data_IF_056989295429
#
_entry.id   IF_056989295429
#
_cell.length_a   1.000
_cell.length_b   1.000
_cell.length_c   1.000
_cell.angle_alpha   90.00
_cell.angle_beta   90.00
_cell.angle_gamma   90.00
#
_symmetry.space_group_name_H-M   'P 1'
#
loop_
_entity.id
_entity.type
_entity.pdbx_description
1 polymer ?
#
# COMPACT_ATOMS: atom_id res chain seq x y z
N UNK A 1 0.95 -1.67 10.34
CA UNK A 1 -0.75 -1.78 11.14
C UNK A 1 0.00 -1.93 12.65
N UNK A 2 0.52 -3.41 13.00
CA UNK A 2 0.34 -3.98 14.10
C UNK A 2 1.34 -2.56 15.31
N UNK A 3 2.44 -1.87 14.66
CA UNK A 3 3.38 -1.38 15.45
C UNK A 3 2.58 0.11 15.83
N UNK A 4 1.72 0.18 15.03
CA UNK A 4 0.87 1.70 15.30
C UNK A 4 0.00 1.17 16.65
N UNK A 5 -0.69 0.27 16.21
CA UNK A 5 -1.45 0.03 17.51
C UNK A 5 -1.05 -0.32 18.66
N UNK A 6 0.21 -0.47 18.52
CA UNK A 6 0.85 -0.89 20.21
C UNK A 6 1.28 0.17 20.57
N UNK A 7 1.57 1.39 19.49
CA UNK A 7 2.88 2.65 20.28
C UNK A 7 1.09 3.73 20.49
N UNK A 8 0.33 3.73 19.31
CA UNK A 8 -0.34 4.85 19.90
C UNK A 8 -2.33 4.75 19.94
N UNK A 9 -2.34 3.04 19.89
CA UNK A 9 -3.73 2.89 20.85
C UNK A 9 -3.83 1.90 22.50
N UNK A 10 -2.66 0.99 22.33
CA UNK A 10 -2.66 0.53 23.09
C UNK A 10 -1.23 1.23 23.85
N UNK A 11 -0.79 2.05 23.92
CA UNK A 11 0.01 3.48 24.56
C UNK A 11 1.36 2.43 25.01
N UNK A 12 1.86 1.52 24.44
CA UNK A 12 3.11 0.80 24.90
C UNK A 12 4.30 1.14 24.41
N UNK A 13 5.03 2.28 24.87
CA UNK A 13 5.93 3.30 23.85
C UNK A 13 7.51 2.93 24.78
N UNK A 14 7.08 2.03 26.18
CA UNK A 14 8.85 1.69 26.56
C UNK A 14 9.27 0.13 25.86
N UNK A 15 10.81 -0.20 26.00
CA UNK A 15 10.89 -1.69 25.34
C UNK A 15 10.28 -2.49 26.48
N UNK A 16 10.25 -2.65 27.68
CA UNK A 16 9.51 -3.15 28.30
C UNK A 16 7.95 -3.51 28.25
N UNK A 17 7.36 -2.73 28.14
CA UNK A 17 5.88 -2.80 27.55
C UNK A 17 5.44 -3.27 26.37
N UNK A 18 6.58 -2.91 25.11
CA UNK A 18 6.09 -3.52 23.98
C UNK A 18 7.14 -5.10 24.12
N UNK A 19 8.01 -5.82 25.00
CA UNK A 19 8.59 -6.85 25.00
C UNK A 19 7.13 -7.91 25.72
N UNK A 20 6.51 -7.12 27.12
CA UNK A 20 5.66 -7.62 27.28
C UNK A 20 3.92 -7.75 26.80
N UNK A 21 4.18 -6.87 25.42
CA UNK A 21 3.11 -7.33 24.75
C UNK A 21 3.62 -8.04 23.60
N UNK A 22 4.75 -8.61 23.12
CA UNK A 22 4.62 -9.47 21.86
C UNK A 22 3.93 -10.68 21.79
N UNK A 23 2.86 -11.09 22.73
CA UNK A 23 2.19 -12.07 22.57
C UNK A 23 0.73 -11.89 21.31
N UNK A 24 0.66 -10.19 22.34
CA UNK A 24 -0.43 -10.04 22.00
C UNK A 24 -0.49 -9.65 20.25
N UNK A 25 0.96 -8.85 19.98
CA UNK A 25 0.60 -8.24 18.94
C UNK A 25 1.40 -9.18 18.06
N UNK A 26 1.43 -10.80 18.27
CA UNK A 26 1.88 -11.69 17.01
C UNK A 26 0.07 -12.22 17.37
N UNK A 27 -0.90 -12.16 17.86
CA UNK A 27 -1.92 -13.06 17.84
C UNK A 27 -2.70 -11.53 16.41
N UNK A 28 -2.51 -10.19 17.06
CA UNK A 28 -2.80 -9.06 16.27
C UNK A 28 -2.50 -9.29 14.31
N UNK A 29 -0.84 -9.88 14.62
CA UNK A 29 -0.43 -10.06 13.46
C UNK A 29 -0.99 -11.34 12.70
N UNK A 30 -1.23 -12.16 13.12
CA UNK A 30 -1.91 -13.61 12.32
C UNK A 30 -3.57 -13.05 12.09
N UNK A 31 -4.30 -12.67 12.75
CA UNK A 31 -5.11 -12.42 12.50
C UNK A 31 -5.86 -11.38 11.45
N UNK A 32 -4.73 -10.26 11.10
CA UNK A 32 -4.94 -9.17 10.29
C UNK A 32 -4.68 -9.80 8.52
N UNK A 33 -3.77 -11.00 8.77
CA UNK A 33 -3.32 -11.21 7.28
C UNK A 33 -4.77 -11.58 6.68
N UNK A 34 -5.05 -12.57 6.49
CA UNK A 34 -6.17 -12.93 6.10
C UNK A 34 -7.33 -12.00 5.49
N UNK A 35 -7.56 -10.96 6.78
CA UNK A 35 -8.34 -9.99 6.42
C UNK A 35 -7.36 -8.96 4.91
N UNK A 36 -6.86 -8.84 5.89
CA UNK A 36 -5.92 -7.62 4.46
C UNK A 36 -5.83 -8.11 3.31
N UNK A 37 -5.21 -9.51 2.93
CA UNK A 37 -5.93 -10.45 1.75
C UNK A 37 -7.35 -9.89 1.22
N UNK A 38 -8.66 -10.33 1.38
CA UNK A 38 -9.40 -9.74 1.18
C UNK A 38 -9.91 -8.79 1.10
N UNK A 39 -9.29 -7.58 1.53
CA UNK A 39 -9.36 -6.44 1.51
C UNK A 39 -8.63 -5.80 0.10
N UNK A 40 -7.28 -6.69 0.04
CA UNK A 40 -6.49 -6.26 -1.54
C UNK A 40 -7.55 -6.69 -2.63
N UNK A 41 -7.90 -8.23 -2.54
CA UNK A 41 -8.56 -9.14 -3.29
C UNK A 41 -10.32 -8.01 -3.57
N UNK A 42 -10.66 -7.16 -2.46
CA UNK A 42 -12.02 -6.77 -3.02
C UNK A 42 -10.88 -5.29 -3.66
N UNK A 43 -10.15 -4.65 -3.58
CA UNK A 43 -9.24 -3.46 -4.30
C UNK A 43 -9.06 -3.95 -5.43
N UNK A 44 -8.82 -5.15 -6.30
CA UNK A 44 -8.14 -5.72 -7.31
C UNK A 44 -9.34 -6.09 -7.71
N UNK A 45 -10.52 -6.70 -7.83
CA UNK A 45 -11.78 -6.61 -8.20
C UNK A 45 -12.43 -5.67 -8.73
N UNK A 46 -12.27 -4.73 -7.66
CA UNK A 46 -13.19 -3.45 -7.75
C UNK A 46 -12.70 -2.67 -9.21
N UNK A 47 -10.75 -2.76 -8.97
CA UNK A 47 -10.57 -1.61 -9.88
C UNK A 47 -10.90 -2.38 -12.01
N UNK A 48 -11.36 -3.51 -12.13
CA UNK A 48 -10.60 -4.27 -12.76
C UNK A 48 -12.33 -4.17 -13.44
N UNK A 49 -13.55 -4.69 -12.61
CA UNK A 49 -14.85 -4.58 -12.80
C UNK A 49 -15.08 -3.12 -12.93
N UNK A 50 -14.69 -1.71 -12.06
CA UNK A 50 -14.67 -0.46 -12.57
C UNK A 50 -14.62 -0.50 -14.27
N UNK A 51 -13.06 -0.48 -14.35
CA UNK A 51 -12.76 -0.26 -15.95
C UNK A 51 -13.67 -1.08 -16.73
N UNK A 52 -13.95 -2.45 -16.63
CA UNK A 52 -14.92 -2.81 -17.60
C UNK A 52 -16.12 -2.08 -17.76
N UNK A 53 -17.00 -1.52 -16.60
CA UNK A 53 -18.24 -1.14 -16.15
C UNK A 53 -17.40 0.17 -17.46
N UNK A 54 -16.52 1.04 -17.40
CA UNK A 54 -16.69 2.46 -18.18
C UNK A 54 -16.32 1.89 -19.97
N UNK A 55 -15.74 0.76 -19.59
CA UNK A 55 -15.26 0.64 -21.37
C UNK A 55 -16.83 0.41 -22.13
N UNK A 56 -17.68 -0.61 -20.86
CA UNK A 56 -18.97 -0.68 -21.73
C UNK A 56 -20.21 0.07 -21.30
N UNK A 57 -20.08 1.14 -20.68
CA UNK A 57 -20.92 2.44 -20.61
C UNK A 57 -20.42 4.02 -21.55
N UNK A 58 -19.18 3.65 -21.47
CA UNK A 58 -18.77 5.21 -21.57
C UNK A 58 -18.75 6.31 -20.34
N UNK A 59 -18.61 5.45 -19.35
CA UNK A 59 -19.05 6.57 -18.09
C UNK A 59 -18.70 5.65 -16.66
N UNK A 60 -18.14 6.31 -15.99
CA UNK A 60 -18.23 5.90 -14.52
C UNK A 60 -19.31 5.81 -13.56
N UNK A 61 -19.32 4.97 -12.34
CA UNK A 61 -20.65 4.55 -11.59
C UNK A 61 -21.29 6.07 -11.29
N UNK A 62 -20.83 7.02 -10.76
CA UNK A 62 -20.96 8.00 -10.00
C UNK A 62 -21.90 9.38 -10.86
N UNK A 63 -21.90 8.53 -12.23
CA UNK A 63 -22.99 9.25 -13.51
C UNK A 63 -24.39 8.25 -12.97
N UNK A 64 -24.01 7.27 -12.56
CA UNK A 64 -25.65 6.64 -12.46
C UNK A 64 -26.20 6.31 -11.32
N UNK A 65 -27.32 6.83 -10.80
CA UNK A 65 -28.34 6.53 -9.30
C UNK A 65 -28.07 5.07 -9.31
N UNK A 66 -27.41 4.83 -8.20
CA UNK A 66 -27.62 3.13 -7.51
C UNK A 66 -28.09 3.26 -5.83
N UNK A 67 -28.85 2.40 -5.52
CA UNK A 67 -28.96 2.46 -4.23
C UNK A 67 -27.56 1.80 -3.21
N UNK A 68 -26.78 0.61 -3.73
CA UNK A 68 -25.84 -0.14 -3.60
C UNK A 68 -25.07 0.16 -5.01
N UNK A 69 -23.93 -0.03 -4.84
CA UNK A 69 -23.15 -0.38 -5.39
C UNK A 69 -23.00 -1.42 -6.24
N UNK A 70 -23.10 -1.19 -7.50
CA UNK A 70 -23.69 -2.73 -8.14
C UNK A 70 -22.02 -3.83 -8.38
N UNK A 71 -21.02 -2.93 -8.69
CA UNK A 71 -19.58 -3.38 -8.55
C UNK A 71 -19.92 -3.97 -7.18
N UNK A 72 -19.48 -3.24 -6.58
CA UNK A 72 -19.20 -3.66 -4.80
C UNK A 72 -20.25 -5.02 -4.40
N UNK A 73 -21.38 -4.86 -5.26
CA UNK A 73 -22.25 -6.48 -4.51
C UNK A 73 -22.22 -7.32 -4.69
N UNK A 74 -21.36 -7.26 -6.48
CA UNK A 74 -20.71 -8.34 -6.94
C UNK A 74 -19.78 -9.00 -6.31
N UNK A 75 -18.30 -8.34 -6.04
CA UNK A 75 -17.45 -8.72 -5.16
C UNK A 75 -17.54 -9.29 -3.76
N UNK A 76 -18.63 -8.53 -3.13
CA UNK A 76 -19.09 -8.55 -1.36
C UNK A 76 -19.77 -9.89 -1.67
N UNK A 77 -20.73 -10.28 -2.78
CA UNK A 77 -21.40 -11.70 -2.76
C UNK A 77 -20.28 -12.83 -3.11
N UNK A 78 -18.99 -12.76 -3.51
CA UNK A 78 -17.76 -14.04 -2.95
C UNK A 78 -17.57 -14.06 -1.82
N UNK A 79 -17.85 -13.52 -0.80
CA UNK A 79 -17.31 -13.54 0.50
C UNK A 79 -18.37 -14.56 1.55
N UNK A 80 -17.80 -14.86 2.33
CA UNK A 80 -19.40 -16.20 3.11
C UNK A 80 -19.33 -14.50 4.34
N UNK A 81 -20.31 -15.09 5.00
CA UNK A 81 -20.92 -13.63 5.90
C UNK A 81 -20.22 -13.69 6.92
N UNK A 82 -19.21 -14.71 7.75
CA UNK A 82 -18.19 -14.18 8.76
C UNK A 82 -17.13 -13.22 8.08
N UNK A 83 -16.43 -14.04 6.68
CA UNK A 83 -15.78 -13.16 6.41
C UNK A 83 -16.01 -11.59 6.08
N UNK A 84 -17.35 -11.66 5.16
CA UNK A 84 -17.81 -10.42 5.02
C UNK A 84 -17.51 -8.93 6.09
N UNK A 85 -17.94 -9.97 7.59
CA UNK A 85 -18.34 -9.02 8.65
C UNK A 85 -16.86 -9.03 9.84
N UNK A 86 -16.42 -9.33 9.55
CA UNK A 86 -14.63 -9.62 10.04
C UNK A 86 -13.82 -8.50 9.14
N UNK A 87 -14.09 -8.72 7.98
CA UNK A 87 -13.42 -7.55 6.86
C UNK A 87 -14.00 -6.02 7.35
N UNK A 88 -15.35 -5.66 7.08
CA UNK A 88 -16.11 -4.81 7.79
C UNK A 88 -15.78 -4.17 8.84
N UNK A 89 -15.64 -4.89 9.91
CA UNK A 89 -15.13 -4.41 11.22
C UNK A 89 -13.54 -4.00 11.39
N UNK A 90 -12.70 -4.72 10.58
CA UNK A 90 -11.29 -4.46 10.52
C UNK A 90 -11.13 -3.17 9.57
N UNK A 91 -12.07 -2.88 8.40
CA UNK A 91 -11.75 -2.19 7.61
C UNK A 91 -11.39 -0.40 7.59
N UNK A 92 -11.94 0.09 8.54
CA UNK A 92 -12.05 1.15 9.60
C UNK A 92 -10.72 1.26 9.95
N UNK A 93 -9.90 0.07 10.84
CA UNK A 93 -8.58 0.07 11.25
C UNK A 93 -7.83 0.36 10.21
N UNK A 94 -7.92 -0.37 9.23
CA UNK A 94 -6.72 -0.59 8.30
C UNK A 94 -6.35 0.86 7.34
N UNK A 95 -7.90 1.35 7.20
CA UNK A 95 -7.93 2.39 6.57
C UNK A 95 -7.12 3.38 7.39
N UNK A 96 -7.50 3.79 8.74
CA UNK A 96 -6.91 4.54 9.74
C UNK A 96 -5.56 4.56 9.73
N UNK A 97 -4.69 2.92 9.54
CA UNK A 97 -3.54 3.02 9.77
C UNK A 97 -2.98 3.09 9.03
N UNK A 98 -3.86 3.20 7.46
CA UNK A 98 -2.83 3.63 6.54
C UNK A 98 -2.82 5.10 6.27
N UNK A 99 -4.26 6.20 6.47
CA UNK A 99 -3.93 7.81 6.79
C UNK A 99 -2.95 8.21 8.12
N UNK A 100 -2.65 7.23 8.79
CA UNK A 100 -2.05 7.65 9.53
C UNK A 100 -0.91 8.30 9.71
N UNK A 101 0.11 6.98 8.48
CA UNK A 101 0.91 6.95 8.16
C UNK A 101 1.88 8.26 7.51
N UNK A 102 0.70 9.40 6.50
CA UNK A 102 0.99 9.86 5.59
C UNK A 102 0.65 11.14 6.38
N UNK A 103 0.56 11.18 7.75
CA UNK A 103 0.08 12.53 8.45
C UNK A 103 1.38 12.33 9.49
N UNK A 104 1.71 13.73 9.68
CA UNK A 104 3.13 13.99 10.94
C UNK A 104 2.71 13.27 12.07
N UNK A 105 3.60 12.95 12.64
CA UNK A 105 3.76 12.66 14.03
C UNK A 105 2.96 13.02 14.58
N UNK A 106 1.89 12.73 15.94
CA UNK A 106 1.32 13.15 16.46
C UNK A 106 1.88 13.90 17.81
N UNK A 107 3.16 13.53 18.32
CA UNK A 107 3.95 13.93 19.18
C UNK A 107 4.36 15.57 19.00
N UNK A 108 4.49 15.66 17.41
CA UNK A 108 4.98 17.17 16.78
C UNK A 108 4.04 18.49 16.91
N UNK A 109 3.90 18.73 18.09
CA UNK A 109 3.21 20.35 18.08
C UNK A 109 3.51 21.34 17.01
N UNK A 110 2.86 22.55 17.53
CA UNK A 110 3.08 23.35 15.84
C UNK A 110 4.23 23.81 15.76
N UNK A 111 4.72 24.11 16.53
CA UNK A 111 6.42 24.81 16.40
C UNK A 111 7.20 23.87 16.19
N UNK A 112 7.47 22.28 16.38
CA UNK A 112 8.04 21.31 15.88
C UNK A 112 8.01 21.12 14.66
N UNK A 113 6.43 21.47 14.25
CA UNK A 113 5.93 21.14 12.87
C UNK A 113 6.87 22.27 11.73
N UNK A 114 6.47 23.23 12.57
CA UNK A 114 7.05 24.49 11.41
C UNK A 114 8.58 24.57 11.32
N UNK A 115 9.73 24.04 12.62
CA UNK A 115 11.04 24.01 12.17
C UNK A 115 10.96 22.45 11.38
N UNK A 116 10.75 21.47 11.91
CA UNK A 116 10.94 20.58 10.78
C UNK A 116 10.56 20.70 9.52
N UNK A 117 9.39 21.29 9.03
CA UNK A 117 9.23 21.92 7.54
C UNK A 117 7.83 20.71 6.90
N UNK A 118 6.88 20.21 8.55
CA UNK A 118 6.17 19.37 8.19
C UNK A 118 5.48 20.24 7.11
N UNK A 119 4.60 19.50 6.52
CA UNK A 119 3.58 19.88 5.34
C UNK A 119 2.37 19.92 6.36
N UNK A 120 1.71 20.86 6.24
CA UNK A 120 0.65 21.28 7.24
C UNK A 120 -0.99 21.06 6.77
N UNK A 121 -0.82 20.53 5.79
CA UNK A 121 -1.87 20.27 5.06
C UNK A 121 -2.06 18.35 5.17
N UNK A 122 -3.38 18.20 5.52
CA UNK A 122 -3.52 17.02 5.55
C UNK A 122 -3.58 16.37 3.65
N UNK A 123 -2.91 15.58 3.68
CA UNK A 123 -3.08 14.82 2.44
C UNK A 123 -4.42 14.45 2.04
N UNK A 124 -4.90 15.14 0.47
CA UNK A 124 -6.43 14.56 0.10
C UNK A 124 -6.76 13.47 0.05
N UNK A 125 -8.12 13.37 0.30
CA UNK A 125 -8.64 12.30 1.06
C UNK A 125 -8.90 11.28 -1.03
N UNK A 126 -8.73 11.90 -1.71
CA UNK A 126 -8.39 11.33 -3.29
C UNK A 126 -6.97 10.55 -3.49
N UNK A 127 -6.26 10.99 -2.74
CA UNK A 127 -4.84 10.96 -2.59
C UNK A 127 -4.56 9.52 -2.15
N UNK A 128 -5.32 9.21 -0.90
CA UNK A 128 -5.46 8.23 -0.22
C UNK A 128 -6.09 6.94 -0.78
N UNK A 129 -7.49 6.81 -1.73
CA UNK A 129 -8.35 6.30 -2.53
C UNK A 129 -7.09 6.18 -3.25
N UNK A 130 -6.76 7.16 -4.35
CA UNK A 130 -5.80 6.63 -5.66
C UNK A 130 -4.96 5.41 -5.23
N UNK A 131 -3.59 5.87 -4.12
CA UNK A 131 -2.64 4.99 -3.47
C UNK A 131 -3.27 3.50 -3.48
N UNK A 132 -4.80 3.29 -2.19
CA UNK A 132 -4.72 2.23 -1.85
C UNK A 132 -5.45 1.16 -3.27
N UNK A 133 -6.16 2.08 -3.91
CA UNK A 133 -7.29 0.84 -4.73
C UNK A 133 -6.03 1.42 -6.24
N UNK A 134 -5.34 2.22 -6.64
CA UNK A 134 -4.74 1.98 -7.97
C UNK A 134 -3.32 1.11 -7.50
N UNK A 135 -2.55 2.29 -6.95
CA UNK A 135 -1.61 1.73 -6.45
C UNK A 135 -1.24 0.54 -5.56
N UNK A 136 -2.14 -0.32 -5.00
CA UNK A 136 -2.40 -1.74 -4.80
C UNK A 136 -1.38 -1.93 -3.17
N UNK A 137 -1.07 -3.22 -2.70
CA UNK A 137 -0.55 -3.39 -1.77
C UNK A 137 1.25 -3.52 -2.23
N UNK A 138 1.93 -3.69 -2.92
CA UNK A 138 3.09 -2.85 -3.49
C UNK A 138 3.52 -1.37 -2.99
N UNK A 139 2.74 -0.82 -3.55
CA UNK A 139 2.96 0.86 -3.34
C UNK A 139 2.54 1.48 -2.23
N UNK A 140 1.47 0.63 -1.13
CA UNK A 140 1.26 0.86 0.27
C UNK A 140 2.71 0.23 1.00
N UNK A 141 3.05 -0.70 0.52
CA UNK A 141 3.93 -1.42 1.25
C UNK A 141 5.11 -0.27 1.27
N UNK A 142 5.65 -0.10 0.05
CA UNK A 142 7.13 0.91 -0.02
C UNK A 142 6.90 2.62 0.45
N UNK A 143 5.75 2.65 0.54
CA UNK A 143 5.26 3.81 1.34
C UNK A 143 5.43 3.44 2.82
N UNK A 144 4.96 1.71 3.34
CA UNK A 144 5.12 2.02 4.90
C UNK A 144 6.94 1.74 5.29
N UNK A 145 7.52 1.10 3.94
CA UNK A 145 8.85 0.56 4.20
C UNK A 145 10.26 2.19 4.26
N UNK A 146 9.59 3.05 3.39
CA UNK A 146 9.85 4.37 3.68
C UNK A 146 9.80 5.28 5.15
N UNK A 147 11.24 5.41 5.20
CA UNK A 147 11.17 6.08 6.93
C UNK A 147 11.11 7.71 6.62
N UNK A 148 10.69 8.28 7.79
CA UNK A 148 10.35 10.10 8.01
C UNK A 148 9.39 10.35 6.88
N UNK A 149 8.75 11.55 7.70
CA UNK A 149 7.42 11.99 7.67
C UNK A 149 7.61 12.51 6.07
N UNK A 150 8.54 13.64 6.39
CA UNK A 150 8.49 14.38 4.43
C UNK A 150 8.90 13.50 3.23
N UNK A 151 10.06 12.37 3.75
CA UNK A 151 10.42 11.17 2.44
C UNK A 151 9.15 10.61 2.07
N UNK A 152 8.11 10.05 3.12
CA UNK A 152 7.10 9.41 2.65
C UNK A 152 6.22 10.23 1.46
N UNK A 153 5.59 11.54 2.83
CA UNK A 153 4.96 12.71 1.41
C UNK A 153 5.00 12.61 0.64
N UNK A 154 6.56 13.11 0.18
CA UNK A 154 7.12 13.42 -0.94
C UNK A 154 6.82 11.66 -2.30
N UNK A 155 7.35 10.80 -1.63
CA UNK A 155 7.13 9.56 -2.57
C UNK A 155 5.64 9.24 -2.76
N UNK A 156 4.39 9.79 -1.89
CA UNK A 156 3.09 9.16 -1.73
C UNK A 156 3.00 10.71 -2.92
N UNK A 157 3.15 12.05 -3.04
CA UNK A 157 3.12 12.85 -4.01
C UNK A 157 3.36 12.65 -5.28
N UNK A 158 4.55 12.05 -5.39
CA UNK A 158 4.83 11.62 -6.95
C UNK A 158 4.39 10.43 -7.44
N UNK A 159 4.15 9.38 -6.72
CA UNK A 159 3.36 8.41 -7.01
C UNK A 159 1.69 9.17 -7.86
N UNK A 160 1.31 9.78 -7.02
CA UNK A 160 0.04 10.32 -7.13
C UNK A 160 -0.17 11.79 -8.32
N UNK A 161 1.16 12.04 -8.54
CA UNK A 161 1.39 12.74 -9.82
C UNK A 161 1.36 11.70 -11.12
N UNK A 162 2.54 10.48 -10.77
CA UNK A 162 2.40 9.89 -12.04
C UNK A 162 0.50 9.04 -12.49
N UNK A 163 0.36 9.35 -11.31
CA UNK A 163 -1.60 8.54 -11.91
C UNK A 163 -2.02 9.85 -13.03
N UNK A 164 -1.65 11.20 -12.49
CA UNK A 164 -2.34 11.92 -13.29
C UNK A 164 -1.45 12.59 -13.62
N UNK A 165 -0.30 12.59 -14.50
CA UNK A 165 0.53 13.32 -15.85
C UNK A 165 -0.23 12.85 -17.04
N UNK A 166 -1.20 11.26 -16.25
CA UNK A 166 -2.21 11.13 -17.77
C UNK A 166 -3.05 12.19 -18.22
N UNK A 167 -3.34 13.36 -17.60
CA UNK A 167 -3.84 14.63 -17.92
C UNK A 167 -3.55 15.43 -18.90
N UNK A 168 -2.35 15.35 -19.20
CA UNK A 168 -1.39 16.05 -20.39
C UNK A 168 -1.27 15.35 -21.50
N UNK A 169 -1.78 15.33 -22.30
CA UNK A 169 -1.68 15.63 -24.16
C UNK A 169 -0.13 16.48 -24.10
N UNK A 170 0.74 16.19 -24.77
CA UNK A 170 2.10 16.79 -25.03
C UNK A 170 1.57 18.50 -25.60
N UNK A 171 1.72 19.31 -24.22
CA UNK A 171 2.14 20.56 -24.71
C UNK A 171 2.94 20.89 -25.96
N UNK A 172 2.27 21.07 -27.38
CA UNK A 172 2.87 21.00 -28.83
C UNK A 172 4.43 22.20 -28.43
N UNK A 173 5.73 21.45 -28.77
CA UNK A 173 6.53 22.04 -28.79
C UNK A 173 6.82 23.69 -29.42
N UNK A 174 5.90 24.54 -29.12
CA UNK A 174 5.94 25.54 -30.51
C UNK A 174 4.80 26.67 -28.94
N UNK A 175 5.38 27.30 -27.81
CA UNK A 175 4.87 28.41 -27.60
C UNK A 175 6.32 28.89 -26.21
N UNK A 176 7.95 28.56 -26.56
CA UNK A 176 8.34 28.26 -25.03
C UNK A 176 9.34 29.87 -25.65
N UNK A 177 9.16 30.34 -26.80
CA UNK A 177 9.88 31.70 -27.98
C UNK A 177 9.04 32.57 -28.17
N UNK A 178 8.37 33.25 -26.79
CA UNK A 178 8.01 34.24 -27.21
C UNK A 178 7.99 35.36 -25.36
N UNK A 179 8.04 34.78 -24.16
CA UNK A 179 8.19 35.70 -22.91
C UNK A 179 8.89 35.77 -22.11
N UNK A 180 10.24 35.13 -22.53
CA UNK A 180 11.68 35.78 -21.65
C UNK A 180 12.06 37.09 -21.90
N UNK A 181 11.53 37.98 -22.27
CA UNK A 181 12.28 39.46 -22.59
C UNK A 181 11.48 39.99 -22.18
N UNK A 182 11.11 40.75 -20.74
CA UNK A 182 10.87 41.80 -20.01
C UNK A 182 10.95 41.59 -19.16
N UNK A 183 12.20 42.45 -18.00
CA UNK A 183 12.00 42.59 -16.75
C UNK A 183 13.41 42.83 -16.15
N UNK A 184 14.52 43.55 -16.67
CA UNK A 184 15.32 43.66 -15.44
C UNK A 184 15.84 44.41 -14.37
N UNK A 185 16.75 44.02 -13.43
CA UNK A 185 17.23 44.51 -12.52
C UNK A 185 16.56 44.76 -10.89
N UNK A 186 16.71 44.23 -10.11
CA UNK A 186 18.39 44.92 -8.97
C UNK A 186 18.20 43.92 -7.68
N UNK A 187 20.08 43.91 -7.72
CA UNK A 187 20.79 44.25 -6.22
C UNK A 187 21.02 42.88 -5.58
N UNK A 188 22.56 42.65 -5.57
CA UNK A 188 23.47 42.00 -4.34
C UNK A 188 22.81 40.40 -4.25
N UNK A 189 24.10 39.99 -4.55
CA UNK A 189 25.41 40.33 -4.05
C UNK A 189 25.66 39.36 -3.02
N UNK A 190 26.51 38.32 -4.09
CA UNK A 190 28.06 37.64 -3.48
C UNK A 190 28.84 36.18 -3.93
N UNK A 191 29.66 36.51 -4.86
CA UNK A 191 30.76 35.69 -5.24
C UNK A 191 30.87 34.48 -4.24
N UNK A 192 31.15 32.90 -5.10
CA UNK A 192 32.41 32.46 -5.02
C UNK A 192 32.15 31.59 -6.09
N UNK A 193 33.43 31.20 -6.76
CA UNK A 193 34.82 31.36 -8.21
C UNK A 193 34.63 29.68 -8.73
N UNK A 194 34.15 30.03 -9.68
CA UNK A 194 34.34 28.44 -10.59
C UNK A 194 36.21 28.43 -10.44
N UNK A 195 37.10 27.47 -10.48
CA UNK A 195 37.84 26.86 -11.13
C UNK A 195 37.78 26.04 -11.72
N UNK A 196 38.14 25.86 -12.98
CA UNK A 196 38.27 24.70 -13.88
C UNK A 196 40.33 24.44 -13.93
N UNK A 197 39.87 23.17 -13.35
CA UNK A 197 41.47 22.25 -14.26
C UNK A 197 41.68 21.27 -14.89
N UNK A 198 42.00 21.45 -16.27
CA UNK A 198 41.88 20.13 -17.59
C UNK A 198 42.97 19.21 -17.10
N UNK A 199 43.59 18.07 -17.74
CA UNK A 199 44.02 16.90 -18.67
C UNK A 199 45.04 17.19 -17.70
N UNK A 200 46.09 16.05 -17.78
CA UNK A 200 46.93 15.07 -18.79
C UNK A 200 47.17 13.90 -17.85
N UNK A 201 47.41 12.83 -18.47
CA UNK A 201 48.77 12.20 -19.11
C UNK A 201 49.05 10.68 -17.84
N UNK A 202 49.06 9.44 -18.21
CA UNK A 202 49.86 8.56 -18.70
C UNK A 202 49.79 6.97 -17.04
N UNK A 203 49.34 5.77 -17.53
CA UNK A 203 49.95 5.30 -17.73
C UNK A 203 50.72 3.89 -16.60
N UNK A 204 50.01 2.51 -16.75
CA UNK A 204 50.85 1.15 -16.56
C UNK A 204 50.96 0.38 -14.81
N UNK A 205 50.37 -0.86 -14.98
CA UNK A 205 50.44 -1.90 -14.42
C UNK A 205 50.27 -2.57 -13.55
N UNK A 206 48.95 -3.85 -13.93
CA UNK A 206 48.89 -4.80 -12.81
C UNK A 206 49.70 -5.62 -12.49
N UNK A 207 49.70 -6.63 -11.09
CA UNK A 207 48.30 -7.37 -10.64
C UNK A 207 48.47 -7.41 -9.24
N UNK A 208 47.33 -8.69 -9.17
CA UNK A 208 47.02 -9.15 -8.02
C UNK A 208 46.40 -9.02 -6.95
N UNK A 209 45.05 -9.77 -6.41
CA UNK A 209 44.93 -9.54 -5.03
C UNK A 209 43.42 -9.76 -4.61
N UNK A 210 42.51 -11.09 -5.24
CA UNK A 210 41.83 -11.78 -4.86
C UNK A 210 40.45 -11.43 -3.96
N UNK A 211 39.06 -12.40 -4.47
CA UNK A 211 38.17 -12.64 -3.28
C UNK A 211 36.43 -11.77 -3.48
N UNK A 212 35.78 -12.15 -4.30
CA UNK A 212 34.38 -11.71 -4.28
C UNK A 212 33.47 -13.04 -5.17
N UNK A 213 32.85 -13.62 -4.15
CA UNK A 213 32.25 -14.49 -4.81
C UNK A 213 30.58 -14.06 -5.96
N UNK A 214 30.20 -14.33 -6.99
CA UNK A 214 29.52 -13.98 -7.53
C UNK A 214 28.89 -15.17 -7.70
N UNK A 215 27.51 -15.86 -7.24
CA UNK A 215 27.06 -16.69 -7.86
C UNK A 215 25.77 -16.75 -8.53
N UNK A 216 26.22 -16.49 -10.01
CA UNK A 216 25.25 -16.63 -10.90
C UNK A 216 24.95 -18.11 -11.33
N UNK A 217 23.48 -18.58 -11.49
CA UNK A 217 23.24 -19.86 -11.82
C UNK A 217 22.09 -19.81 -13.12
N UNK A 218 22.64 -19.86 -14.15
CA UNK A 218 22.20 -20.02 -15.28
C UNK A 218 22.87 -21.42 -15.51
N UNK A 219 21.97 -22.84 -15.37
CA UNK A 219 21.92 -23.85 -15.96
C UNK A 219 21.85 -24.10 -17.67
N UNK A 220 22.14 -24.19 -18.30
CA UNK A 220 22.34 -24.48 -19.78
C UNK A 220 21.75 -26.48 -19.39
N UNK A 221 20.52 -26.99 -19.81
CA UNK A 221 20.36 -28.10 -20.24
C UNK A 221 20.95 -29.03 -21.97
N UNK A 222 21.78 -29.22 -21.89
CA UNK A 222 22.10 -29.88 -23.56
C UNK A 222 21.27 -31.40 -23.56
N UNK A 223 20.19 -31.40 -24.70
CA UNK A 223 19.22 -32.16 -24.69
C UNK A 223 19.94 -33.98 -25.07
N UNK A 224 19.93 -34.62 -24.15
CA UNK A 224 19.73 -36.14 -24.18
C UNK A 224 18.74 -37.23 -24.22
N UNK A 225 18.74 -37.16 -25.82
CA UNK A 225 17.53 -38.49 -26.85
C UNK A 225 16.89 -39.47 -25.29
N UNK A 226 15.87 -39.59 -25.14
CA UNK A 226 14.74 -40.99 -25.51
C UNK A 226 14.25 -40.92 -24.06
N UNK A 227 13.45 -40.37 -23.42
CA UNK A 227 12.42 -41.64 -22.54
C UNK A 227 11.12 -40.75 -23.00
N UNK A 228 9.73 -41.54 -22.94
CA UNK A 228 8.76 -41.55 -23.43
C UNK A 228 8.18 -41.43 -22.06
N UNK A 229 7.78 -40.01 -21.58
CA UNK A 229 7.11 -40.00 -20.04
C UNK A 229 6.13 -38.68 -20.43
N UNK A 230 4.63 -39.10 -20.82
CA UNK A 230 3.55 -38.33 -21.07
C UNK A 230 3.93 -37.26 -20.09
N UNK A 231 3.45 -35.59 -20.90
CA UNK A 231 3.65 -34.32 -20.61
C UNK A 231 3.04 -34.22 -19.10
N UNK A 232 3.45 -34.21 -18.13
CA UNK A 232 2.77 -33.84 -16.77
C UNK A 232 2.96 -32.60 -17.25
N UNK A 233 1.60 -32.09 -16.77
CA UNK A 233 0.98 -30.78 -17.21
C UNK A 233 1.52 -30.24 -15.56
N UNK A 234 2.26 -29.18 -15.56
CA UNK A 234 3.09 -28.34 -14.35
C UNK A 234 1.67 -27.50 -13.92
N UNK A 235 1.40 -28.03 -12.85
CA UNK A 235 0.13 -27.67 -12.52
C UNK A 235 0.43 -26.33 -11.67
N UNK A 236 1.67 -25.57 -12.07
CA UNK A 236 2.00 -24.30 -11.41
C UNK A 236 1.57 -23.73 -12.25
N UNK A 237 1.47 -23.65 -13.80
CA UNK A 237 0.63 -22.64 -14.90
C UNK A 237 -0.91 -22.92 -14.88
N UNK A 238 -1.57 -23.53 -13.97
CA UNK A 238 -2.91 -23.06 -14.12
C UNK A 238 -3.43 -22.97 -12.42
N UNK A 239 -2.18 -22.65 -11.54
CA UNK A 239 -2.69 -21.52 -10.47
C UNK A 239 -2.54 -20.43 -10.50
N UNK A 240 -3.29 -19.23 -9.75
CA UNK A 240 -3.61 -17.76 -9.47
C UNK A 240 -2.16 -17.46 -10.07
N UNK A 241 -1.02 -17.96 -9.24
CA UNK A 241 0.57 -17.08 -9.22
C UNK A 241 0.89 -17.12 -10.82
N UNK A 242 0.14 -17.79 -12.41
CA UNK A 242 0.39 -17.83 -13.41
C UNK A 242 -0.08 -16.51 -14.23
N UNK A 243 -0.91 -16.10 -13.42
CA UNK A 243 -2.25 -15.13 -13.79
C UNK A 243 -1.45 -13.75 -13.76
N UNK A 244 0.12 -13.67 -12.88
CA UNK A 244 0.48 -12.31 -12.86
C UNK A 244 0.16 -11.53 -11.46
N UNK A 245 1.02 -11.09 -10.94
CA UNK A 245 1.11 -10.26 -9.52
C UNK A 245 -0.53 -9.16 -9.17
N UNK A 246 -0.80 -9.93 -7.30
CA UNK A 246 -2.04 -9.42 -7.67
C UNK A 246 -1.76 -7.57 -7.76
N UNK A 247 -3.01 -6.92 -8.32
CA UNK A 247 -2.95 -5.89 -8.39
C UNK A 247 -1.55 -4.98 -8.79
N UNK A 248 -1.37 -5.37 -10.24
CA UNK A 248 -0.29 -5.00 -10.50
C UNK A 248 -0.42 -3.60 -11.65
N UNK A 249 0.87 -3.04 -11.99
CA UNK A 249 0.43 -1.80 -12.47
C UNK A 249 -0.65 -1.57 -13.30
N UNK A 250 -1.34 -0.63 -13.76
CA UNK A 250 -2.18 -0.83 -14.72
C UNK A 250 -1.53 0.74 -16.15
N UNK A 251 -1.75 -0.06 -16.77
CA UNK A 251 -1.46 0.95 -18.22
C UNK A 251 -2.43 2.65 -17.83
N UNK A 252 -1.46 3.77 -18.62
CA UNK A 252 -1.50 5.07 -18.21
C UNK A 252 -3.21 5.37 -18.92
N UNK A 253 -3.55 4.81 -19.36
CA UNK A 253 -4.95 4.89 -20.57
C UNK A 253 -5.63 4.45 -19.00
N UNK A 254 -5.74 3.48 -18.22
CA UNK A 254 -6.75 3.00 -16.96
C UNK A 254 -6.73 3.62 -16.10
N UNK A 255 -5.48 4.33 -15.82
CA UNK A 255 -5.45 5.34 -14.40
C UNK A 255 -6.08 6.41 -14.91
N UNK A 256 -5.97 7.03 -16.26
CA UNK A 256 -6.95 8.29 -16.56
C UNK A 256 -8.52 7.96 -16.22
N UNK A 257 -8.73 6.99 -16.69
CA UNK A 257 -10.29 6.55 -16.58
C UNK A 257 -10.59 6.26 -15.68
N UNK A 258 -9.53 5.54 -14.71
CA UNK A 258 -10.11 5.66 -13.41
C UNK A 258 -10.25 6.40 -12.19
N UNK A 259 -9.12 7.08 -12.06
CA UNK A 259 -9.18 8.30 -11.43
C UNK A 259 -9.77 9.22 -11.18
N UNK A 260 -10.83 9.79 -11.95
CA UNK A 260 -11.85 10.87 -12.05
C UNK A 260 -13.42 9.86 -11.10
N UNK A 261 -13.05 8.99 -11.30
CA UNK A 261 -14.41 8.34 -10.70
C UNK A 261 -14.21 7.20 -9.48
N UNK A 262 -13.24 7.87 -8.64
CA UNK A 262 -12.96 6.70 -7.40
C UNK A 262 -13.86 7.49 -6.49
N UNK A 263 -14.47 6.54 -5.68
CA UNK A 263 -15.22 7.23 -4.72
C UNK A 263 -14.16 7.48 -3.60
N UNK A 264 -14.95 8.61 -2.60
CA UNK A 264 -14.00 8.51 -1.57
C UNK A 264 -13.40 7.31 -0.50
N UNK A 265 -12.59 7.28 -0.24
CA UNK A 265 -12.07 6.51 0.57
C UNK A 265 -12.96 5.33 1.62
N UNK A 266 -13.59 6.33 2.53
CA UNK A 266 -14.82 6.29 3.61
C UNK A 266 -15.84 4.99 2.85
N UNK A 267 -16.31 5.86 1.73
CA UNK A 267 -17.25 4.84 1.19
C UNK A 267 -17.56 3.89 0.17
N UNK A 268 -15.88 3.63 -0.01
CA UNK A 268 -15.11 2.49 -0.45
C UNK A 268 -15.19 1.51 0.47
N UNK A 269 -16.15 -0.17 0.23
CA UNK A 269 -16.46 -0.69 0.96
C UNK A 269 -17.89 -0.98 2.34
N UNK A 270 -17.53 0.44 3.18
CA UNK A 270 -18.59 0.42 4.37
C UNK A 270 -19.89 0.69 4.30
N UNK A 271 -20.79 1.34 3.21
CA UNK A 271 -21.92 1.48 3.14
C UNK A 271 -22.42 0.74 2.37
N UNK A 272 -21.88 -0.23 1.33
CA UNK A 272 -22.82 -1.62 0.30
C UNK A 272 -21.92 -2.95 1.35
N UNK A 273 -21.20 -2.42 2.34
CA UNK A 273 -21.03 -4.15 3.29
C UNK A 273 -22.14 -4.09 4.48
N UNK A 274 -22.33 -2.58 4.55
CA UNK A 274 -22.98 -2.46 6.11
C UNK A 274 -24.61 -3.12 5.40
N UNK A 275 -24.74 -2.78 4.70
CA UNK A 275 -25.94 -2.60 3.77
C UNK A 275 -26.38 -4.65 3.88
N UNK A 276 -25.38 -5.01 2.83
CA UNK A 276 -25.71 -6.56 2.25
C UNK A 276 -25.52 -7.13 4.00
N UNK A 277 -24.74 -6.77 5.15
CA UNK A 277 -24.78 -7.27 6.58
C UNK A 277 -25.74 -7.34 7.14
N UNK A 278 -26.35 -6.35 7.03
CA UNK A 278 -28.48 -6.38 7.78
C UNK A 278 -29.03 -7.07 6.60
N UNK A 279 -29.22 -7.13 5.06
CA UNK A 279 -30.01 -7.62 4.29
C UNK A 279 -29.95 -9.42 4.82
N UNK A 280 -28.06 -9.75 4.53
CA UNK A 280 -27.86 -11.06 4.75
C UNK A 280 -28.33 -11.68 6.77
N UNK A 281 -28.94 -10.64 7.40
CA UNK A 281 -29.16 -11.18 8.59
C UNK A 281 -27.95 -11.93 9.85
N UNK A 282 -26.90 -11.29 8.83
CA UNK A 282 -25.40 -11.46 9.94
C UNK A 282 -25.71 -10.67 11.15
N UNK A 283 -26.07 -9.92 11.20
CA UNK A 283 -26.12 -9.11 12.70
C UNK A 283 -27.52 -8.57 12.80
N UNK A 284 -28.59 -8.19 13.35
CA UNK A 284 -29.76 -7.88 13.64
C UNK A 284 -30.06 -6.20 13.46
N UNK A 285 -29.10 -5.20 14.08
CA UNK A 285 -28.45 -3.89 13.86
C UNK A 285 -27.54 -3.62 13.87
N UNK A 286 -27.14 -2.54 12.54
CA UNK A 286 -25.84 -1.52 12.61
C UNK A 286 -25.20 -1.41 14.16
N UNK A 287 -25.63 -1.14 15.23
CA UNK A 287 -25.13 -0.84 16.50
C UNK A 287 -24.41 -2.17 17.09
N UNK A 288 -24.63 -3.04 16.41
CA UNK A 288 -24.04 -4.66 17.10
C UNK A 288 -22.88 -4.92 16.41
N UNK A 289 -22.70 -4.52 15.11
CA UNK A 289 -21.59 -4.83 14.73
C UNK A 289 -20.37 -3.92 14.71
N UNK A 290 -19.25 -4.62 15.72
CA UNK A 290 -18.08 -4.23 16.68
C UNK A 290 -17.32 -3.15 16.21
N UNK A 291 -16.98 -1.85 16.77
CA UNK A 291 -16.60 -0.58 16.10
C UNK A 291 -14.71 -0.95 17.04
N UNK A 292 -14.19 -0.36 15.96
CA UNK A 292 -12.20 0.57 16.80
C UNK A 292 -12.10 -0.42 17.87
N UNK A 293 -12.40 0.24 19.40
CA UNK A 293 -11.76 -0.29 20.35
C UNK A 293 -12.11 -1.81 20.42
N UNK A 294 -13.24 -2.45 20.67
CA UNK A 294 -13.87 -3.83 20.72
C UNK A 294 -13.09 -4.69 19.20
N UNK A 295 -13.34 -4.47 17.95
CA UNK A 295 -12.35 -4.85 17.10
C UNK A 295 -10.96 -5.40 17.52
N UNK A 296 -10.11 -4.18 18.25
CA UNK A 296 -8.72 -3.94 18.66
C UNK A 296 -8.24 -4.94 20.05
N UNK A 297 -9.52 -5.18 20.37
CA UNK A 297 -9.69 -6.11 21.93
C UNK A 297 -9.94 -7.64 21.45
N UNK A 298 -10.84 -7.93 20.27
CA UNK A 298 -10.52 -8.87 19.67
C UNK A 298 -9.72 -9.86 19.18
N UNK A 299 -8.78 -8.79 18.18
CA UNK A 299 -7.63 -9.05 17.56
C UNK A 299 -6.03 -9.82 19.07
N UNK A 300 -6.33 -9.38 19.82
CA UNK A 300 -5.30 -9.53 21.04
C UNK A 300 -5.88 -10.80 22.02
N UNK A 301 -7.24 -11.28 22.29
CA UNK A 301 -7.66 -11.69 23.11
C UNK A 301 -6.98 -13.28 22.88
N UNK A 302 -6.70 -13.98 24.13
CA UNK A 302 -6.26 -15.60 24.12
C UNK A 302 -7.54 -16.27 23.92
N UNK A 303 -8.62 -16.40 24.29
CA UNK A 303 -9.65 -17.11 23.75
C UNK A 303 -10.66 -17.11 22.85
N UNK A 304 -10.56 -16.62 22.08
CA UNK A 304 -11.66 -16.15 20.66
C UNK A 304 -11.43 -16.74 19.33
N UNK A 305 -9.87 -16.99 18.85
CA UNK A 305 -9.90 -17.19 17.57
C UNK A 305 -8.77 -18.45 17.66
N UNK A 306 -8.46 -19.26 19.14
CA UNK A 306 -7.62 -20.66 19.02
C UNK A 306 -7.80 -21.13 17.50
N UNK A 307 -9.16 -21.72 17.15
CA UNK A 307 -9.51 -22.45 16.00
C UNK A 307 -9.37 -22.13 14.63
N UNK A 308 -9.21 -20.74 14.48
CA UNK A 308 -8.92 -19.81 13.17
C UNK A 308 -7.36 -20.09 13.22
N UNK A 309 -7.08 -19.52 14.15
CA UNK A 309 -5.07 -19.60 14.45
C UNK A 309 -4.79 -21.01 13.81
N UNK A 310 -5.54 -21.66 14.63
CA UNK A 310 -4.86 -23.04 14.34
C UNK A 310 -5.28 -23.75 12.81
N UNK A 311 -6.85 -23.23 12.33
CA UNK A 311 -7.20 -23.41 10.72
C UNK A 311 -5.64 -23.06 9.65
N UNK A 312 -5.87 -21.62 10.03
CA UNK A 312 -4.62 -20.70 8.86
C UNK A 312 -3.01 -20.92 9.46
N UNK A 313 -2.67 -21.91 10.21
CA UNK A 313 -1.22 -21.78 10.66
C UNK A 313 -0.89 -23.09 11.27
N UNK A 314 -1.54 -23.74 11.75
CA UNK A 314 -1.42 -25.23 12.23
C UNK A 314 -0.50 -24.94 13.78
N UNK A 315 -0.50 -25.75 14.57
CA UNK A 315 0.71 -26.14 15.60
C UNK A 315 1.37 -25.47 15.86
N UNK A 316 2.17 -24.86 14.73
CA UNK A 316 3.59 -24.70 14.64
C UNK A 316 3.92 -23.90 14.32
N UNK A 317 4.68 -22.70 15.03
CA UNK A 317 4.95 -21.06 14.81
C UNK A 317 5.81 -21.02 13.82
N UNK A 318 6.01 -20.80 12.90
CA UNK A 318 7.05 -20.70 11.39
C UNK A 318 7.32 -19.01 11.64
N UNK A 319 9.12 -18.88 11.55
CA UNK A 319 9.25 -17.80 11.43
C UNK A 319 8.76 -16.60 10.49
N UNK A 320 7.96 -17.47 9.12
CA UNK A 320 7.25 -16.12 8.54
C UNK A 320 6.21 -15.45 8.80
N UNK A 321 5.93 -15.96 9.97
CA UNK A 321 4.26 -15.61 10.17
C UNK A 321 4.38 -14.44 12.24
N UNK A 322 5.93 -14.36 12.35
CA UNK A 322 6.35 -13.97 13.40
C UNK A 322 6.70 -12.35 13.19
N UNK A 323 5.74 -10.90 13.62
CA UNK A 323 5.90 -9.99 12.98
C UNK A 323 7.31 -9.43 13.19
N UNK A 324 7.59 -8.60 12.18
CA UNK A 324 9.26 -8.40 12.30
C UNK A 324 9.88 -7.95 13.27
N UNK A 325 10.94 -7.54 13.87
CA UNK A 325 12.03 -6.86 14.99
C UNK A 325 11.40 -5.66 14.65
N UNK A 326 11.17 -4.44 15.94
CA UNK A 326 10.62 -3.47 15.44
C UNK A 326 11.77 -2.51 15.11
N UNK A 327 12.99 -2.58 15.37
CA UNK A 327 14.44 -1.87 14.99
C UNK A 327 13.98 -1.69 13.40
N UNK A 328 13.37 -2.44 12.62
CA UNK A 328 13.32 -2.56 11.15
C UNK A 328 12.32 -1.13 10.80
N UNK A 329 11.92 -0.53 11.45
CA UNK A 329 10.59 0.50 11.17
C UNK A 329 10.43 2.20 12.02
N UNK A 330 12.12 1.64 13.31
CA UNK A 330 12.04 2.92 13.63
C UNK A 330 11.82 4.49 12.85
N UNK A 331 10.66 4.95 13.21
CA UNK A 331 11.06 6.75 12.85
C UNK A 331 11.85 6.82 13.47
N UNK A 332 12.61 7.85 12.81
CA UNK A 332 14.61 8.60 13.24
C UNK A 332 14.17 8.61 14.75
N UNK A 333 15.08 8.43 15.74
CA UNK A 333 15.34 8.92 16.82
C UNK A 333 15.32 10.43 17.72
N UNK A 334 14.75 11.08 18.61
CA UNK A 334 15.14 12.62 18.61
C UNK A 334 16.45 12.72 18.50
N UNK A 335 17.13 13.20 17.78
CA UNK A 335 18.19 14.03 18.35
C UNK A 335 18.06 15.39 18.28
#
# INVERSE_FOLDING_TARGET
MCDWCTKEIFLKTTRDQVASFASQRERMYRRLIPLLFTVFHFLENYRRLHLQYIQEHGYGLERTPYTLNPIEVQIMNMYDDRTLLQVHQVFPLIVASFCRRLRPPSYAGRVERAVRGYLREKPADELHTAILCLGGLRQVLRLWEVKGYNTRRGVADTLYNEFQESKEAPRSAESISKEAKRRGLKGLGRKMSILQVRDASQANDIPEGSNRPVIDGCLEQVPTRSSMITPTTSFVFNTSLAAGMPMDKLEQEQYKMLLPNLPALQKLWLSTAEALILDRKIVERSVDIKRNAQVMLDLIKENGVVEEDIWWYGMATTKSIRPPPLEAIEEDPID
#
